data_IF_570627601425
#
_entry.id   IF_570627601425
#
_cell.length_a   1.000
_cell.length_b   1.000
_cell.length_c   1.000
_cell.angle_alpha   90.00
_cell.angle_beta   90.00
_cell.angle_gamma   90.00
#
_symmetry.space_group_name_H-M   'P 1'
#
loop_
_entity.id
_entity.type
_entity.pdbx_description
1 polymer ?
#
# COMPACT_ATOMS: atom_id res chain seq x y z
N UNK A 1 27.65 15.89 7.79
CA UNK A 1 26.46 15.80 8.58
C UNK A 1 25.81 14.16 8.31
N UNK A 2 25.30 13.69 9.07
CA UNK A 2 24.80 12.21 9.32
C UNK A 2 23.40 12.08 8.65
N UNK A 3 23.54 11.31 7.57
CA UNK A 3 22.24 10.54 6.91
C UNK A 3 21.45 10.08 7.83
N UNK A 4 20.63 10.41 8.13
CA UNK A 4 19.66 9.50 8.75
C UNK A 4 18.70 8.96 7.87
N UNK A 5 19.11 7.46 7.61
CA UNK A 5 18.53 7.15 6.93
C UNK A 5 16.55 7.10 6.22
N UNK A 6 16.34 7.42 5.37
CA UNK A 6 14.82 7.54 5.80
C UNK A 6 14.37 6.57 5.01
N UNK A 7 13.94 6.07 6.56
CA UNK A 7 13.72 4.78 6.38
C UNK A 7 11.72 4.39 5.67
N UNK A 8 11.24 5.82 5.50
CA UNK A 8 10.00 5.96 4.70
C UNK A 8 10.28 7.42 3.67
N UNK A 9 10.10 7.15 2.06
CA UNK A 9 10.06 7.80 0.94
C UNK A 9 8.68 8.20 0.64
N UNK A 10 8.56 9.42 0.85
CA UNK A 10 7.29 10.04 0.27
C UNK A 10 6.70 9.46 -0.99
N UNK A 11 5.81 9.61 -1.97
CA UNK A 11 4.82 8.96 -2.75
C UNK A 11 6.12 9.35 -3.95
N UNK A 12 6.71 10.23 -4.24
CA UNK A 12 7.23 11.24 -4.89
C UNK A 12 8.78 10.06 -5.24
N UNK A 13 9.45 10.36 -4.22
CA UNK A 13 10.79 9.30 -3.75
C UNK A 13 10.79 7.79 -4.23
N UNK A 14 9.42 7.62 -3.43
CA UNK A 14 9.28 6.19 -3.52
C UNK A 14 9.04 5.80 -5.52
N UNK A 15 8.35 6.57 -6.18
CA UNK A 15 8.02 6.13 -7.67
C UNK A 15 9.18 6.49 -8.38
N UNK A 16 10.15 7.61 -7.28
CA UNK A 16 11.49 7.68 -8.61
C UNK A 16 12.24 6.55 -7.98
N UNK A 17 12.45 5.88 -6.47
CA UNK A 17 13.22 4.48 -7.00
C UNK A 17 12.33 3.18 -7.48
N UNK A 18 11.30 3.50 -7.46
CA UNK A 18 10.71 1.97 -8.95
C UNK A 18 10.98 2.55 -10.19
N UNK A 19 11.30 3.63 -10.38
CA UNK A 19 11.25 4.32 -11.97
C UNK A 19 9.69 3.89 -12.40
N UNK A 20 8.80 4.14 -11.77
CA UNK A 20 7.26 4.29 -12.41
C UNK A 20 6.53 5.76 -11.55
N UNK A 21 5.43 6.01 -12.45
CA UNK A 21 4.81 7.47 -12.02
C UNK A 21 3.81 7.45 -10.90
N UNK A 22 3.39 8.56 -9.85
CA UNK A 22 3.41 8.19 -8.89
C UNK A 22 1.54 7.61 -9.02
N UNK A 23 0.97 7.72 -9.93
CA UNK A 23 -0.26 7.23 -10.28
C UNK A 23 -0.35 5.67 -10.27
N UNK A 24 0.96 5.30 -10.70
CA UNK A 24 1.14 4.10 -11.09
C UNK A 24 1.16 3.09 -9.57
N UNK A 25 2.43 4.10 -8.65
CA UNK A 25 2.94 3.48 -7.64
C UNK A 25 1.39 3.29 -6.43
N UNK A 26 0.39 5.02 -6.36
CA UNK A 26 -1.05 4.66 -5.94
C UNK A 26 -1.57 3.54 -6.08
N UNK A 27 -1.86 3.22 -7.49
CA UNK A 27 -2.98 2.15 -8.17
C UNK A 27 -2.17 0.45 -7.50
N UNK A 28 -0.95 0.30 -7.52
CA UNK A 28 -0.59 -0.72 -7.05
C UNK A 28 -0.39 -0.61 -5.29
N UNK A 29 -0.31 0.44 -4.57
CA UNK A 29 -0.62 0.37 -2.74
C UNK A 29 -1.78 0.32 -2.59
N UNK A 30 -3.07 0.26 -3.30
CA UNK A 30 -4.45 0.02 -3.50
C UNK A 30 -4.68 -1.54 -3.93
N UNK A 31 -4.42 -1.79 -4.74
CA UNK A 31 -3.96 -2.78 -5.28
C UNK A 31 -3.16 -4.45 -4.28
N UNK A 32 -2.20 -4.17 -3.98
CA UNK A 32 -1.01 -4.71 -3.24
C UNK A 32 -1.47 -4.46 -1.44
N UNK A 33 -2.28 -3.58 -1.36
CA UNK A 33 -1.97 -3.31 0.16
C UNK A 33 -0.86 -2.62 1.04
N UNK A 34 0.03 -2.00 -0.24
CA UNK A 34 1.53 -1.58 0.31
C UNK A 34 1.49 -0.66 1.80
N UNK A 35 1.52 -1.08 2.99
CA UNK A 35 1.27 -0.12 4.22
C UNK A 35 1.46 1.33 3.78
N UNK A 36 1.06 2.39 3.72
CA UNK A 36 1.27 4.06 3.65
C UNK A 36 1.57 4.20 5.32
N UNK A 37 2.41 4.79 5.28
CA UNK A 37 3.28 5.36 6.99
C UNK A 37 3.45 6.60 7.33
N UNK A 38 3.20 7.26 8.02
CA UNK A 38 3.17 8.24 8.51
C UNK A 38 1.41 9.35 8.88
N UNK A 39 1.51 10.15 9.29
CA UNK A 39 0.54 11.12 9.83
C UNK A 39 -0.51 11.50 8.45
N UNK A 40 -0.38 11.59 7.47
CA UNK A 40 -0.62 11.78 6.52
C UNK A 40 -0.79 10.42 5.41
N UNK A 41 -0.11 9.33 5.59
CA UNK A 41 -0.23 7.61 4.86
C UNK A 41 0.18 7.96 3.84
N UNK A 42 1.10 9.05 3.38
CA UNK A 42 1.84 9.65 1.84
C UNK A 42 3.47 9.04 2.18
N UNK A 43 3.54 8.12 2.92
CA UNK A 43 5.30 7.54 3.16
C UNK A 43 5.00 5.89 2.68
N UNK A 44 6.35 5.55 2.36
CA UNK A 44 6.30 4.26 1.84
C UNK A 44 7.70 3.88 2.68
N UNK A 45 7.82 2.38 3.35
CA UNK A 45 9.15 2.49 3.41
C UNK A 45 9.85 1.48 2.44
N UNK A 46 11.39 2.12 2.46
CA UNK A 46 12.39 1.82 1.42
C UNK A 46 11.91 -0.17 1.24
N UNK A 47 12.24 -0.60 2.47
CA UNK A 47 12.40 -1.99 2.65
C UNK A 47 10.81 -2.65 1.98
N UNK A 48 10.30 -2.15 2.62
CA UNK A 48 8.52 -2.20 1.60
C UNK A 48 8.48 -2.06 0.56
N UNK A 49 8.90 -0.81 -0.35
CA UNK A 49 9.14 -1.04 -1.35
C UNK A 49 10.19 -2.12 -2.12
N UNK A 50 11.19 -2.28 -1.91
CA UNK A 50 11.99 -3.37 -2.08
C UNK A 50 12.06 -4.36 -2.01
N UNK A 51 11.19 -4.85 -1.11
CA UNK A 51 10.13 -6.23 -0.91
C UNK A 51 9.02 -6.62 -2.10
N UNK A 52 8.56 -5.10 -2.41
CA UNK A 52 7.75 -5.76 -3.14
C UNK A 52 8.23 -5.49 -4.90
N UNK A 53 9.00 -4.82 -4.89
CA UNK A 53 9.95 -5.13 -6.27
C UNK A 53 10.95 -6.27 -6.67
N UNK A 54 10.97 -7.18 -5.60
CA UNK A 54 11.26 -8.64 -5.48
C UNK A 54 10.66 -9.52 -5.82
N UNK A 55 9.59 -9.24 -5.09
CA UNK A 55 7.88 -10.15 -4.85
C UNK A 55 6.47 -9.56 -4.80
N UNK A 56 5.99 -9.11 -5.93
CA UNK A 56 4.91 -7.99 -5.67
C UNK A 56 3.68 -9.21 -5.00
N UNK A 57 3.89 -10.45 -5.53
CA UNK A 57 2.61 -11.15 -4.74
C UNK A 57 2.53 -11.62 -3.15
N UNK A 58 3.70 -11.14 -2.22
CA UNK A 58 3.52 -11.44 -1.07
C UNK A 58 2.90 -10.35 -0.65
N UNK A 59 2.56 -8.78 -1.27
CA UNK A 59 1.48 -8.13 -0.62
C UNK A 59 -0.09 -8.49 -0.80
N UNK A 60 0.17 -9.54 -2.29
CA UNK A 60 -1.44 -9.70 -2.65
C UNK A 60 -1.92 -11.35 -1.59
N UNK A 61 -1.14 -11.86 -1.45
CA UNK A 61 -1.27 -12.90 -0.37
C UNK A 61 -2.06 -12.48 0.75
N UNK A 62 -1.78 -11.34 1.47
CA UNK A 62 -2.39 -10.59 2.71
C UNK A 62 -3.68 -10.40 2.78
N UNK A 63 -4.23 -9.94 0.97
CA UNK A 63 -5.50 -9.78 0.28
C UNK A 63 -6.27 -10.73 0.90
N UNK A 64 -6.01 -11.74 0.68
CA UNK A 64 -7.02 -13.31 0.87
C UNK A 64 -7.17 -13.19 2.35
N UNK A 65 -7.16 -12.48 3.27
CA UNK A 65 -7.26 -12.71 4.37
C UNK A 65 -7.87 -11.59 5.03
N UNK A 66 -8.18 -10.53 4.73
CA UNK A 66 -9.28 -9.44 5.37
C UNK A 66 -10.65 -10.10 4.81
N UNK A 67 -11.45 -10.09 5.87
CA UNK A 67 -12.96 -10.17 5.78
C UNK A 67 -13.34 -9.51 5.06
N UNK A 68 -13.85 -9.78 3.71
CA UNK A 68 -14.65 -8.66 3.06
C UNK A 68 -15.51 -8.43 4.11
N UNK A 69 -16.20 -7.10 4.08
CA UNK A 69 -16.85 -6.45 4.66
C UNK A 69 -18.41 -7.20 4.09
N UNK A 70 -19.04 -8.46 4.75
CA UNK A 70 -20.17 -8.37 4.31
C UNK A 70 -21.15 -7.05 4.28
N UNK A 71 -21.24 -6.71 3.17
CA UNK A 71 -21.91 -5.46 3.14
C UNK A 71 -23.36 -6.06 3.22
N UNK A 72 -23.92 -5.26 4.51
CA UNK A 72 -25.18 -5.60 5.71
C UNK A 72 -26.50 -6.36 4.61
N UNK A 73 -26.99 -7.15 5.27
CA UNK A 73 -28.14 -7.74 4.60
C UNK A 73 -28.95 -6.46 4.21
N UNK A 74 -29.76 -6.52 3.57
CA UNK A 74 -31.25 -5.86 3.59
C UNK A 74 -32.00 -6.59 4.38
N UNK A 75 -32.15 -6.33 5.21
CA UNK A 75 -33.09 -6.22 6.45
C UNK A 75 -34.55 -6.37 5.29
N UNK A 76 -34.89 -7.96 5.48
CA UNK A 76 -36.54 -7.67 4.62
C UNK A 76 -37.68 -7.32 5.65
N UNK A 77 -37.80 -6.12 5.26
CA UNK A 77 -39.36 -5.81 6.30
C UNK A 77 -40.43 -6.31 5.49
N UNK A 78 -41.57 -7.01 6.21
CA UNK A 78 -42.37 -7.99 6.01
C UNK A 78 -43.15 -6.47 6.64
N UNK A 79 -44.60 -6.53 5.39
CA UNK A 79 -45.71 -5.36 5.39
C UNK A 79 -46.34 -5.74 4.46
#
# INVERSE_FOLDING_TARGET
MREIPAAYLTVEEAAAHVGKSTRTLLRWAKQYQIPRKGPCRNQFGRADLDAFMDDPEVFLAAKIHMPRHKGGGFTRVVA
#
